data_IF_896727385371
#
_entry.id   IF_896727385371
#
_cell.length_a   1.000
_cell.length_b   1.000
_cell.length_c   1.000
_cell.angle_alpha   90.00
_cell.angle_beta   90.00
_cell.angle_gamma   90.00
#
_symmetry.space_group_name_H-M   'P 1'
#
loop_
_entity.id
_entity.type
_entity.pdbx_description
1 polymer ?
#
# COMPACT_ATOMS: atom_id res chain seq x y z
N UNK A 1 24.57 33.93 39.79
CA UNK A 1 23.72 32.80 39.70
C UNK A 1 22.37 33.42 38.76
N UNK A 2 22.55 34.66 37.57
CA UNK A 2 21.17 35.00 36.98
C UNK A 2 20.99 33.59 35.77
N UNK A 3 21.61 33.12 35.03
CA UNK A 3 21.98 32.26 33.65
C UNK A 3 21.02 31.19 33.96
N UNK A 4 21.23 30.52 34.83
CA UNK A 4 20.72 29.04 34.94
C UNK A 4 19.14 29.27 35.89
N UNK A 5 19.12 30.42 36.07
CA UNK A 5 17.36 30.48 36.06
C UNK A 5 16.70 30.64 34.58
N UNK A 6 17.45 31.76 33.81
CA UNK A 6 16.78 32.15 32.43
C UNK A 6 16.54 30.73 31.64
N UNK A 7 17.62 29.95 31.70
CA UNK A 7 18.02 28.74 30.86
C UNK A 7 16.37 27.89 31.38
N UNK A 8 16.15 27.80 32.30
CA UNK A 8 15.41 26.74 33.33
C UNK A 8 13.78 27.24 33.13
N UNK A 9 13.74 29.04 33.10
CA UNK A 9 12.19 29.76 32.45
C UNK A 9 12.41 29.46 31.01
N UNK A 10 13.40 29.14 29.88
CA UNK A 10 13.15 29.48 28.99
C UNK A 10 12.87 28.07 28.08
N UNK A 11 13.63 26.67 28.67
CA UNK A 11 13.42 25.51 29.19
C UNK A 11 11.86 24.86 29.20
N UNK A 12 11.09 25.41 30.68
CA UNK A 12 10.05 25.60 30.68
C UNK A 12 9.19 25.70 29.86
N UNK A 13 9.38 27.08 29.15
CA UNK A 13 8.38 28.09 28.71
C UNK A 13 8.17 27.36 26.62
N UNK A 14 9.00 26.48 26.57
CA UNK A 14 9.32 25.88 25.20
C UNK A 14 8.79 24.35 26.00
N UNK A 15 9.17 23.60 26.75
CA UNK A 15 8.47 22.55 27.35
C UNK A 15 6.70 22.32 27.32
N UNK A 16 6.25 23.26 28.10
CA UNK A 16 5.15 23.68 27.81
C UNK A 16 4.21 24.06 26.80
N UNK A 17 4.94 24.63 25.76
CA UNK A 17 4.30 24.58 24.30
C UNK A 17 4.05 23.60 23.62
N UNK A 18 5.07 22.93 23.91
CA UNK A 18 5.34 21.37 23.39
C UNK A 18 4.57 20.35 23.96
N UNK A 19 4.28 20.06 24.80
CA UNK A 19 3.82 19.46 26.10
C UNK A 19 2.38 18.90 25.19
N UNK A 20 1.42 19.42 24.96
CA UNK A 20 0.06 18.86 24.06
C UNK A 20 0.32 18.03 23.18
N UNK A 21 1.73 18.70 22.18
CA UNK A 21 1.79 17.97 21.13
C UNK A 21 2.74 16.60 21.43
N UNK A 22 3.43 16.30 22.10
CA UNK A 22 4.65 15.45 23.01
C UNK A 22 3.44 14.34 22.84
N UNK A 23 2.15 14.76 23.91
CA UNK A 23 1.58 13.68 24.91
C UNK A 23 0.76 12.99 23.24
N UNK A 24 -0.21 14.42 22.86
CA UNK A 24 -0.95 13.70 21.77
C UNK A 24 0.47 12.57 20.99
N UNK A 25 1.40 12.89 20.52
CA UNK A 25 2.29 12.13 19.92
C UNK A 25 2.02 10.75 20.62
N UNK A 26 2.43 10.94 21.91
CA UNK A 26 3.04 9.47 22.63
C UNK A 26 2.09 8.71 22.82
N UNK A 27 0.59 9.41 22.89
CA UNK A 27 -0.74 8.54 22.86
C UNK A 27 -0.99 8.08 21.41
N UNK A 28 -0.75 8.58 20.08
CA UNK A 28 -0.66 8.07 18.90
C UNK A 28 0.22 6.80 18.53
N UNK A 29 1.27 7.18 19.43
CA UNK A 29 2.26 5.85 19.23
C UNK A 29 2.17 4.75 19.98
N UNK A 30 1.43 4.94 21.16
CA UNK A 30 0.78 3.66 21.68
C UNK A 30 -0.40 3.19 21.14
N UNK A 31 -1.07 3.55 20.57
CA UNK A 31 -2.29 3.52 19.86
C UNK A 31 -2.03 3.44 18.34
N UNK A 32 -0.88 2.42 17.80
CA UNK A 32 -0.89 2.40 16.67
C UNK A 32 -2.20 2.45 14.51
N UNK A 33 -3.17 1.48 15.63
CA UNK A 33 -4.46 1.72 14.31
C UNK A 33 -4.84 3.04 14.65
N UNK A 34 -4.80 3.94 15.62
CA UNK A 34 -5.64 5.48 15.33
C UNK A 34 -4.43 5.85 14.93
N UNK A 35 -3.23 5.89 14.87
CA UNK A 35 -2.60 6.71 14.35
C UNK A 35 -2.61 6.80 12.79
N UNK A 36 -2.46 5.63 12.27
CA UNK A 36 -2.55 5.28 10.82
C UNK A 36 -3.70 5.64 10.54
N UNK A 37 -4.69 5.96 11.38
CA UNK A 37 -6.45 5.53 10.92
C UNK A 37 -6.19 7.44 10.30
N UNK A 38 -5.62 8.50 11.01
CA UNK A 38 -5.47 9.40 11.20
C UNK A 38 -5.07 10.24 9.58
N UNK A 39 -3.92 9.39 9.52
CA UNK A 39 -2.97 9.71 7.83
C UNK A 39 -3.07 9.28 7.01
N UNK A 40 -4.67 7.81 7.16
CA UNK A 40 -5.10 7.26 5.87
C UNK A 40 -6.33 8.54 5.76
N UNK A 41 -7.16 9.13 6.59
CA UNK A 41 -8.18 9.89 6.32
C UNK A 41 -7.33 11.29 5.71
N UNK A 42 -6.21 11.80 6.21
CA UNK A 42 -5.62 12.79 6.30
C UNK A 42 -5.63 12.82 4.01
N UNK A 43 -5.53 11.35 3.73
CA UNK A 43 -5.26 11.07 1.94
C UNK A 43 -6.19 10.59 1.31
N UNK A 44 -7.41 10.45 2.38
CA UNK A 44 -8.94 9.73 1.66
C UNK A 44 -9.53 11.63 1.19
N UNK A 45 -9.21 12.09 1.87
CA UNK A 45 -10.33 13.18 2.57
C UNK A 45 -10.36 14.28 1.38
N UNK A 46 -9.80 13.84 0.06
CA UNK A 46 -10.28 14.54 -0.96
C UNK A 46 -11.34 14.14 -2.17
N UNK A 47 -10.92 12.52 -1.76
CA UNK A 47 -12.26 11.38 -2.07
C UNK A 47 -13.50 11.83 -1.72
N UNK A 48 -13.49 11.93 -0.62
CA UNK A 48 -14.97 12.48 0.73
C UNK A 48 -15.51 13.98 0.11
N UNK A 49 -14.35 14.41 -0.22
CA UNK A 49 -14.70 15.88 -0.62
C UNK A 49 -15.22 15.66 -2.08
N UNK A 50 -14.95 15.13 -3.23
CA UNK A 50 -15.22 14.83 -4.24
C UNK A 50 -16.73 13.95 -4.32
N UNK A 51 -16.71 12.80 -3.52
CA UNK A 51 -17.98 12.00 -3.50
C UNK A 51 -19.04 13.01 -2.70
N UNK A 52 -18.99 13.81 -2.30
CA UNK A 52 -19.87 14.78 -1.16
C UNK A 52 -20.38 15.70 -2.09
N UNK A 53 -19.17 16.51 -3.26
CA UNK A 53 -19.91 17.71 -4.27
C UNK A 53 -20.81 16.47 -5.12
N UNK A 54 -20.33 15.59 -5.36
CA UNK A 54 -21.26 14.95 -6.69
C UNK A 54 -22.67 14.17 -6.11
N UNK A 55 -22.36 13.82 -4.87
CA UNK A 55 -23.56 13.29 -4.01
C UNK A 55 -24.90 14.02 -3.91
N UNK A 56 -23.81 15.40 -2.97
CA UNK A 56 -24.20 16.75 -2.20
C UNK A 56 -25.14 15.97 -0.90
N UNK A 57 -24.84 14.46 -0.36
CA UNK A 57 -24.92 14.07 0.90
C UNK A 57 -24.54 14.74 2.18
N UNK A 58 -25.24 14.44 3.27
CA UNK A 58 -24.46 15.37 5.04
C UNK A 58 -23.24 14.03 5.06
N UNK A 59 -22.52 14.96 5.30
CA UNK A 59 -20.85 14.77 5.91
C UNK A 59 -20.83 13.29 6.31
N UNK A 60 -21.44 12.74 7.85
CA UNK A 60 -22.00 11.74 8.10
C UNK A 60 -22.05 10.58 7.04
N UNK A 61 -22.89 10.70 6.13
CA UNK A 61 -23.56 9.95 5.46
C UNK A 61 -22.20 9.47 3.99
N UNK A 62 -21.59 10.51 3.49
CA UNK A 62 -20.67 10.89 2.39
C UNK A 62 -19.72 9.88 3.05
N UNK A 63 -18.76 10.33 4.88
CA UNK A 63 -17.76 9.48 5.18
C UNK A 63 -18.03 8.04 5.29
N UNK A 64 -19.31 7.59 6.01
CA UNK A 64 -19.78 6.26 5.95
C UNK A 64 -19.34 5.44 4.22
N UNK A 65 -20.43 5.97 3.16
CA UNK A 65 -19.83 5.57 1.91
C UNK A 65 -18.97 5.52 1.01
N UNK A 66 -17.62 6.32 1.56
CA UNK A 66 -16.72 6.48 1.61
C UNK A 66 -15.74 5.72 2.33
N UNK A 67 -16.03 5.39 3.63
CA UNK A 67 -15.66 4.07 4.27
C UNK A 67 -15.83 2.95 3.37
N UNK A 68 -17.01 2.82 3.72
CA UNK A 68 -17.64 1.21 2.95
C UNK A 68 -16.96 1.09 1.78
N UNK A 69 -16.59 1.82 0.61
CA UNK A 69 -16.27 1.97 -0.60
C UNK A 69 -14.62 1.41 -0.70
N UNK A 70 -13.95 1.98 0.33
CA UNK A 70 -12.36 1.71 0.34
C UNK A 70 -12.58 -0.01 0.67
N UNK A 71 -13.35 -0.23 2.32
CA UNK A 71 -13.27 -1.29 2.67
C UNK A 71 -13.80 -2.63 1.31
N UNK A 72 -14.66 -2.35 0.77
CA UNK A 72 -14.82 -3.08 -0.26
C UNK A 72 -13.99 -3.30 -1.56
N UNK A 73 -13.36 -2.57 -1.87
CA UNK A 73 -12.32 -2.48 -2.88
C UNK A 73 -10.99 -2.87 -1.71
N UNK A 74 -10.92 -2.76 -0.90
CA UNK A 74 -9.42 -3.48 0.10
C UNK A 74 -10.04 -5.05 0.29
N UNK A 75 -10.82 -5.43 0.31
CA UNK A 75 -11.57 -7.08 0.41
C UNK A 75 -11.41 -7.87 -0.83
N UNK A 76 -12.19 -7.02 -2.35
CA UNK A 76 -11.79 -7.16 -3.20
C UNK A 76 -10.53 -7.53 -3.74
N UNK A 77 -9.75 -6.90 -3.63
CA UNK A 77 -8.67 -6.98 -3.98
C UNK A 77 -7.36 -7.91 -3.09
N UNK A 78 -8.04 -8.27 -1.76
CA UNK A 78 -7.41 -9.50 -1.21
C UNK A 78 -7.70 -10.64 -1.53
N UNK A 79 -8.80 -10.65 -1.64
CA UNK A 79 -9.82 -12.06 -2.49
C UNK A 79 -9.46 -12.19 -3.36
N UNK A 80 -8.83 -11.08 -4.97
CA UNK A 80 -8.40 -11.80 -6.01
C UNK A 80 -6.88 -12.00 -5.84
N UNK A 81 -5.98 -11.67 -5.00
CA UNK A 81 -4.65 -11.99 -4.30
C UNK A 81 -4.72 -13.40 -3.79
N UNK A 82 -5.53 -13.44 -2.75
CA UNK A 82 -5.53 -14.88 -2.37
C UNK A 82 -5.94 -16.13 -3.64
N UNK A 83 -6.75 -15.89 -4.18
CA UNK A 83 -6.92 -16.50 -5.37
C UNK A 83 -6.27 -16.52 -5.79
N UNK A 84 -5.72 -15.39 -6.43
CA UNK A 84 -4.29 -15.88 -7.90
C UNK A 84 -3.11 -16.50 -6.84
N UNK A 85 -2.96 -16.31 -6.03
CA UNK A 85 -1.92 -16.98 -5.31
C UNK A 85 -2.14 -19.13 -4.97
N UNK A 86 -3.60 -18.98 -5.00
CA UNK A 86 -4.29 -20.84 -4.48
C UNK A 86 -4.36 -21.20 -6.16
N UNK A 87 -4.42 -20.51 -6.88
CA UNK A 87 -4.41 -20.78 -8.33
C UNK A 87 -3.10 -21.04 -8.83
N UNK A 88 -1.81 -20.67 -8.29
CA UNK A 88 -0.66 -20.96 -8.14
C UNK A 88 -0.23 -22.48 -7.75
N UNK A 89 -0.63 -22.87 -7.10
CA UNK A 89 -0.26 -23.75 -5.85
C UNK A 89 -0.43 -24.82 -6.43
N UNK A 90 -1.52 -25.66 -7.82
CA UNK A 90 -1.89 -26.26 -8.51
C UNK A 90 -0.92 -26.46 -9.82
N UNK A 91 -0.54 -25.34 -10.30
CA UNK A 91 0.41 -24.81 -11.28
C UNK A 91 1.84 -25.32 -10.87
N UNK A 92 2.37 -25.32 -9.85
CA UNK A 92 3.89 -25.34 -8.89
C UNK A 92 2.97 -27.03 -8.85
N UNK A 93 2.61 -27.51 -8.41
CA UNK A 93 2.49 -28.97 -7.99
C UNK A 93 2.98 -29.50 -9.06
N UNK A 94 1.98 -29.51 -10.26
CA UNK A 94 1.87 -30.16 -11.57
C UNK A 94 3.38 -30.22 -12.13
N UNK A 95 4.43 -29.19 -11.69
CA UNK A 95 5.61 -29.14 -12.62
C UNK A 95 6.71 -29.68 -11.56
N UNK A 96 6.12 -30.64 -10.65
CA UNK A 96 6.94 -31.21 -8.82
C UNK A 96 6.69 -32.42 -9.56
N UNK A 97 5.93 -32.97 -10.31
CA UNK A 97 4.77 -34.04 -10.12
C UNK A 97 5.71 -35.05 -10.92
N UNK A 98 6.42 -34.69 -12.31
CA UNK A 98 7.45 -35.55 -12.39
C UNK A 98 8.51 -36.16 -12.14
N UNK A 99 9.00 -35.34 -10.74
CA UNK A 99 10.20 -35.20 -10.10
C UNK A 99 9.67 -36.34 -8.92
N UNK A 100 8.81 -36.56 -8.21
CA UNK A 100 8.28 -37.15 -7.47
C UNK A 100 7.36 -38.86 -7.59
N UNK A 101 7.95 -39.01 -8.25
CA UNK A 101 7.45 -40.92 -9.01
C UNK A 101 8.06 -41.69 -8.17
N UNK A 102 7.75 -41.72 -6.89
CA UNK A 102 7.69 -43.35 -5.91
C UNK A 102 8.28 -43.07 -4.32
N UNK A 103 7.51 -41.63 -3.84
CA UNK A 103 7.28 -42.06 -2.52
C UNK A 103 5.77 -42.19 -2.07
N UNK A 104 5.24 -43.24 -1.56
CA UNK A 104 4.31 -43.54 -0.53
C UNK A 104 4.25 -42.22 -0.25
N UNK A 105 3.18 -40.89 -0.59
CA UNK A 105 3.14 -39.97 0.61
C UNK A 105 2.09 -40.37 1.49
N UNK A 106 0.99 -40.55 0.79
CA UNK A 106 0.01 -40.76 2.03
C UNK A 106 0.44 -41.65 3.02
N UNK A 107 0.82 -42.83 3.25
CA UNK A 107 1.20 -43.87 4.34
C UNK A 107 2.57 -43.09 5.08
N UNK A 108 3.33 -42.34 4.52
CA UNK A 108 4.45 -41.63 5.09
C UNK A 108 4.40 -40.54 6.00
N UNK A 109 3.02 -39.84 5.75
CA UNK A 109 2.85 -38.65 5.95
C UNK A 109 1.76 -39.10 7.01
N UNK A 110 0.48 -39.78 7.42
CA UNK A 110 -0.03 -40.77 8.20
C UNK A 110 0.76 -41.03 8.89
N UNK A 111 1.98 -42.09 9.12
CA UNK A 111 2.94 -42.27 10.28
C UNK A 111 3.93 -40.74 10.77
N UNK A 112 3.81 -40.30 10.01
CA UNK A 112 4.64 -38.69 10.62
C UNK A 112 3.49 -38.09 11.36
N UNK A 113 2.63 -38.19 10.91
CA UNK A 113 1.27 -37.15 11.67
C UNK A 113 1.31 -38.01 13.05
N UNK A 114 0.79 -39.35 12.89
CA UNK A 114 0.79 -40.12 14.23
C UNK A 114 1.82 -39.37 14.76
N UNK A 115 3.11 -39.32 14.84
CA UNK A 115 4.67 -39.01 15.93
C UNK A 115 4.10 -37.89 15.89
N UNK A 116 3.90 -37.17 15.04
CA UNK A 116 4.42 -35.44 15.42
C UNK A 116 2.70 -35.15 16.14
N UNK A 117 1.96 -35.86 16.11
CA UNK A 117 0.55 -35.09 16.57
C UNK A 117 0.15 -35.46 18.30
N UNK A 118 1.42 -36.47 18.62
CA UNK A 118 1.34 -36.76 19.94
C UNK A 118 2.36 -35.70 20.56
N UNK A 119 3.67 -35.77 19.66
CA UNK A 119 4.67 -34.93 20.37
C UNK A 119 4.20 -33.34 20.41
N UNK A 120 2.92 -32.76 19.78
CA UNK A 120 2.91 -31.52 19.51
C UNK A 120 1.23 -31.16 19.94
N UNK A 121 0.78 -32.44 20.68
CA UNK A 121 -0.08 -32.09 21.72
C UNK A 121 -0.84 -30.75 22.51
N UNK A 122 0.85 -30.82 23.17
CA UNK A 122 1.04 -29.94 24.13
C UNK A 122 1.04 -28.09 23.06
N UNK A 123 1.54 -28.09 22.03
CA UNK A 123 2.34 -26.84 21.51
C UNK A 123 0.55 -26.66 21.01
N UNK A 124 -0.25 -27.51 20.12
CA UNK A 124 -1.68 -27.48 19.74
C UNK A 124 -2.22 -26.69 20.64
N UNK A 125 -2.25 -26.97 21.93
CA UNK A 125 -3.42 -25.92 23.01
C UNK A 125 -2.35 -25.14 23.03
N UNK A 126 -0.56 -25.07 23.32
CA UNK A 126 -0.67 -23.18 23.39
C UNK A 126 -0.65 -22.56 21.62
N UNK A 127 -0.57 -22.71 20.41
CA UNK A 127 -0.83 -22.82 19.41
C UNK A 127 -2.32 -22.21 19.20
N UNK A 128 -3.48 -22.97 19.92
CA UNK A 128 -5.14 -22.58 19.92
C UNK A 128 -5.22 -21.39 20.57
N UNK A 129 -4.50 -21.25 21.87
CA UNK A 129 -4.55 -20.11 22.93
C UNK A 129 -4.00 -19.06 22.15
N UNK A 130 -3.06 -18.96 21.43
CA UNK A 130 -2.62 -17.87 20.71
C UNK A 130 -2.96 -17.48 19.16
N UNK A 131 -3.94 -18.56 18.83
CA UNK A 131 -4.56 -18.20 17.55
C UNK A 131 -5.49 -17.40 18.26
N UNK A 132 -6.26 -17.59 19.19
CA UNK A 132 -7.74 -17.01 19.51
C UNK A 132 -7.32 -15.60 20.22
N UNK A 133 -6.07 -15.37 20.79
CA UNK A 133 -5.21 -14.52 21.54
C UNK A 133 -5.17 -13.64 20.05
N UNK A 134 -4.01 -14.03 19.16
CA UNK A 134 -4.18 -12.64 18.25
C UNK A 134 -4.83 -12.74 17.19
N UNK A 135 -6.16 -13.46 17.18
CA UNK A 135 -7.80 -12.81 16.51
C UNK A 135 -8.13 -12.26 17.00
N UNK A 136 -8.92 -11.99 18.64
CA UNK A 136 -9.15 -10.88 19.37
C UNK A 136 -8.00 -9.85 19.19
N UNK A 137 -6.89 -9.83 19.86
CA UNK A 137 -6.22 -8.89 19.42
C UNK A 137 -6.26 -8.24 17.89
N UNK A 138 -6.43 -8.68 17.16
CA UNK A 138 -7.01 -8.40 15.51
C UNK A 138 -8.03 -7.85 15.15
N UNK A 139 -9.11 -8.39 16.00
CA UNK A 139 -10.20 -7.76 15.83
C UNK A 139 -10.50 -6.31 16.29
N UNK A 140 -9.81 -6.68 17.32
CA UNK A 140 -9.72 -5.21 18.47
C UNK A 140 -9.23 -3.86 17.68
N UNK A 141 -7.80 -4.40 17.39
CA UNK A 141 -6.92 -3.38 16.64
C UNK A 141 -7.80 -3.02 15.39
N UNK A 142 -8.83 -3.94 14.23
CA UNK A 142 -9.59 -3.17 13.40
C UNK A 142 -10.46 -2.65 13.82
N UNK A 143 -11.37 -3.02 15.12
CA UNK A 143 -12.18 -1.96 15.90
C UNK A 143 -11.86 -0.57 16.18
N UNK A 144 -10.73 -0.71 16.52
CA UNK A 144 -10.05 0.69 16.85
C UNK A 144 -9.87 1.45 15.78
N UNK A 145 -9.23 0.58 14.76
CA UNK A 145 -8.64 1.39 13.55
C UNK A 145 -9.76 1.95 13.19
N UNK A 146 -10.89 1.11 12.18
CA UNK A 146 -12.27 1.70 11.95
C UNK A 146 -13.35 2.75 12.75
N UNK A 147 -13.55 2.42 14.12
CA UNK A 147 -13.85 3.99 14.79
C UNK A 147 -12.78 4.98 14.44
N UNK A 148 -11.76 5.16 14.92
CA UNK A 148 -10.35 6.05 14.43
C UNK A 148 -10.96 6.69 13.44
N UNK A 149 -10.83 5.84 11.86
CA UNK A 149 -10.58 6.20 10.84
C UNK A 149 -12.28 7.14 10.52
N UNK A 150 -13.27 6.51 10.67
CA UNK A 150 -14.60 7.48 10.74
C UNK A 150 -14.32 8.67 11.11
N UNK A 151 -14.04 8.80 12.58
CA UNK A 151 -14.16 10.12 13.00
C UNK A 151 -13.05 11.20 12.55
N UNK A 152 -11.69 10.19 12.24
CA UNK A 152 -10.42 11.17 11.59
C UNK A 152 -11.14 11.32 9.85
N UNK A 153 -11.61 10.72 9.65
CA UNK A 153 -12.09 11.06 7.80
C UNK A 153 -13.50 11.82 7.88
N UNK A 154 -13.96 12.17 9.17
CA UNK A 154 -15.27 13.11 9.09
C UNK A 154 -14.60 14.55 9.47
N UNK A 155 -13.90 14.54 10.27
CA UNK A 155 -13.35 16.01 10.59
C UNK A 155 -12.02 16.28 9.38
N UNK A 156 -11.31 15.53 8.88
CA UNK A 156 -10.72 15.77 7.67
C UNK A 156 -11.49 16.77 6.84
N UNK A 157 -13.15 16.13 6.51
CA UNK A 157 -13.89 16.28 5.48
C UNK A 157 -14.17 18.28 5.62
N UNK A 158 -13.91 18.12 6.83
CA UNK A 158 -14.12 19.80 7.31
C UNK A 158 -13.12 20.56 6.95
N UNK A 159 -11.89 20.18 8.01
CA UNK A 159 -10.67 20.57 7.67
C UNK A 159 -9.74 19.60 7.94
N UNK A 160 -8.83 19.68 6.59
CA UNK A 160 -7.60 18.61 6.04
C UNK A 160 -6.31 18.57 7.29
N UNK A 161 -5.99 19.51 8.03
CA UNK A 161 -5.45 19.57 8.71
C UNK A 161 -5.85 20.10 10.24
N UNK A 162 -7.19 19.30 10.43
CA UNK A 162 -7.46 19.84 11.82
C UNK A 162 -6.53 19.25 13.64
N UNK A 163 -5.80 18.14 12.88
CA UNK A 163 -4.88 17.42 13.88
C UNK A 163 -3.48 18.42 14.09
N UNK A 164 -3.45 19.19 13.36
CA UNK A 164 -2.49 20.21 13.43
C UNK A 164 -2.42 21.49 14.51
N UNK A 165 -3.80 21.49 15.14
CA UNK A 165 -4.17 22.03 16.40
C UNK A 165 -3.29 21.67 17.74
N UNK A 166 -3.00 20.22 17.60
CA UNK A 166 -2.32 19.66 18.59
C UNK A 166 -0.71 20.48 18.41
N UNK A 167 -0.08 21.10 17.74
CA UNK A 167 1.19 21.34 17.31
C UNK A 167 0.90 22.67 17.75
N UNK A 168 2.21 23.29 18.62
CA UNK A 168 2.85 24.63 19.27
C UNK A 168 2.47 25.33 17.79
N UNK A 169 1.65 26.69 17.83
CA UNK A 169 1.66 27.57 16.26
C UNK A 169 2.57 28.22 16.12
N UNK A 170 4.35 28.08 16.39
CA UNK A 170 5.36 28.34 15.47
C UNK A 170 5.41 26.93 14.33
N UNK A 171 4.98 25.68 14.78
CA UNK A 171 5.05 24.73 14.17
C UNK A 171 4.17 24.38 13.08
N UNK A 172 2.74 24.97 13.35
CA UNK A 172 1.93 24.89 12.75
C UNK A 172 1.87 24.87 11.25
N UNK A 173 2.38 26.66 10.79
CA UNK A 173 2.76 26.61 9.20
C UNK A 173 4.00 25.86 8.53
N UNK A 174 4.88 25.61 9.15
CA UNK A 174 5.80 24.76 8.10
C UNK A 174 5.26 22.63 8.44
N UNK A 175 4.60 22.50 9.64
CA UNK A 175 3.77 21.30 9.28
C UNK A 175 3.05 21.13 8.32
N UNK A 176 1.86 22.32 8.35
CA UNK A 176 0.85 22.25 7.16
C UNK A 176 1.64 22.13 5.68
N UNK A 177 2.92 22.58 5.18
CA UNK A 177 3.80 23.10 4.33
C UNK A 177 3.64 21.70 4.22
N UNK A 178 4.38 20.70 5.38
CA UNK A 178 5.19 19.52 4.60
C UNK A 178 3.61 18.72 4.05
N UNK A 179 2.91 18.18 4.89
CA UNK A 179 1.34 17.77 4.30
C UNK A 179 1.05 17.74 3.07
N UNK A 180 1.01 19.50 2.35
CA UNK A 180 0.31 19.59 1.92
C UNK A 180 1.48 19.30 0.32
N UNK A 181 2.53 19.15 0.93
CA UNK A 181 3.56 18.78 -0.63
C UNK A 181 3.60 17.47 -0.31
N UNK A 182 3.99 16.58 0.69
CA UNK A 182 4.05 15.33 0.81
C UNK A 182 2.21 14.73 -0.19
N UNK A 183 1.14 14.89 0.49
CA UNK A 183 -0.34 15.22 -0.44
C UNK A 183 -0.17 15.15 -1.74
N UNK A 184 0.37 16.31 -2.82
CA UNK A 184 0.82 16.50 -3.65
C UNK A 184 1.77 15.69 -4.38
N UNK A 185 2.74 15.07 -4.05
CA UNK A 185 3.54 13.52 -4.04
C UNK A 185 2.54 12.45 -4.41
N UNK A 186 1.92 12.54 -3.32
CA UNK A 186 1.04 11.12 -3.66
C UNK A 186 -0.18 11.27 -4.60
N UNK A 187 -0.62 12.68 -4.78
CA UNK A 187 -1.68 13.12 -5.86
C UNK A 187 -1.05 12.49 -7.62
N UNK A 188 0.37 12.92 -7.27
CA UNK A 188 1.10 13.13 -8.39
C UNK A 188 1.16 11.43 -8.72
N UNK A 189 1.83 10.70 -7.76
CA UNK A 189 1.94 9.27 -8.11
C UNK A 189 0.69 8.53 -8.41
N UNK A 190 -0.61 8.79 -7.65
CA UNK A 190 -1.64 8.51 -8.01
C UNK A 190 -2.54 8.73 -9.84
N UNK A 191 -2.32 9.97 -10.24
CA UNK A 191 -1.67 10.41 -11.02
C UNK A 191 -1.11 9.50 -12.80
N UNK A 192 0.01 9.45 -12.15
CA UNK A 192 0.95 8.60 -12.81
C UNK A 192 0.52 7.86 -13.02
N UNK A 193 0.22 6.92 -12.32
CA UNK A 193 0.14 5.40 -12.18
C UNK A 193 -1.27 4.82 -12.80
N UNK A 194 -2.41 5.98 -12.73
CA UNK A 194 -3.97 6.25 -13.08
C UNK A 194 -3.49 6.47 -15.21
N UNK A 195 -2.47 7.35 -15.58
CA UNK A 195 -2.46 7.35 -16.73
C UNK A 195 -1.23 6.36 -17.39
N UNK A 196 -0.26 5.32 -16.52
CA UNK A 196 0.39 4.16 -16.76
C UNK A 196 -0.64 3.10 -17.09
N UNK A 197 -1.61 2.64 -16.27
CA UNK A 197 -3.01 1.75 -16.06
C UNK A 197 -3.62 2.16 -17.61
N UNK A 198 -3.85 3.47 -17.69
CA UNK A 198 -4.63 3.41 -19.04
C UNK A 198 -3.88 2.87 -20.16
N UNK A 199 -2.93 3.62 -20.40
CA UNK A 199 -1.91 3.02 -21.18
C UNK A 199 -1.38 1.85 -21.48
N UNK A 200 -1.51 0.60 -20.13
CA UNK A 200 -1.21 -0.66 -20.65
C UNK A 200 -2.70 -0.89 -20.98
N UNK A 201 -3.85 -0.59 -20.54
CA UNK A 201 -5.15 -1.15 -20.99
C UNK A 201 -5.21 -0.89 -22.34
N UNK A 202 -4.84 0.15 -23.31
CA UNK A 202 -5.24 0.58 -24.33
C UNK A 202 -4.00 -0.46 -25.42
N UNK A 203 -2.61 -0.23 -24.88
CA UNK A 203 -1.92 -1.31 -25.66
C UNK A 203 -2.77 -2.90 -25.57
N UNK A 204 -2.77 -3.59 -24.42
CA UNK A 204 -3.50 -4.80 -23.93
C UNK A 204 -4.46 -5.21 -25.04
N UNK A 205 -5.61 -4.23 -25.09
CA UNK A 205 -6.95 -3.91 -25.65
C UNK A 205 -6.63 -4.46 -27.46
N UNK A 206 -5.60 -3.44 -27.79
CA UNK A 206 -5.64 -3.47 -29.07
C UNK A 206 -4.75 -4.44 -29.69
N UNK A 207 -3.64 -4.83 -28.57
CA UNK A 207 -3.19 -6.45 -29.13
C UNK A 207 -4.44 -7.60 -29.25
N UNK A 208 -4.97 -7.85 -27.82
CA UNK A 208 -5.83 -8.68 -28.27
C UNK A 208 -6.80 -8.67 -29.47
N UNK A 209 -7.30 -7.17 -29.53
CA UNK A 209 -8.07 -7.22 -31.09
C UNK A 209 -7.81 -7.68 -32.03
N UNK A 210 -6.46 -7.19 -31.64
CA UNK A 210 -5.49 -8.10 -33.61
C UNK A 210 -5.69 -9.30 -33.53
N UNK A 211 -5.86 -9.59 -32.02
CA UNK A 211 -5.09 -11.39 -31.57
C UNK A 211 -6.62 -12.31 -31.87
N UNK A 212 -7.72 -11.53 -31.73
CA UNK A 212 -9.36 -11.93 -32.59
C UNK A 212 -10.05 -12.78 -30.71
N UNK A 213 -9.09 -12.30 -29.62
CA UNK A 213 -9.56 -12.66 -28.59
C UNK A 213 -11.24 -12.56 -28.06
N UNK A 214 -11.80 -13.64 -27.78
CA UNK A 214 -13.25 -13.47 -27.91
C UNK A 214 -13.63 -12.04 -27.02
N UNK A 215 -12.81 -11.27 -25.43
CA UNK A 215 -13.57 -10.51 -25.04
C UNK A 215 -11.98 -9.31 -24.95
N UNK A 216 -11.76 -8.91 -25.90
CA UNK A 216 -10.27 -8.26 -25.76
C UNK A 216 -10.70 -6.92 -24.17
N UNK A 217 -11.42 -6.42 -24.51
CA UNK A 217 -11.80 -4.76 -23.67
C UNK A 217 -11.34 -5.38 -22.16
N UNK A 218 -12.29 -6.89 -21.87
CA UNK A 218 -12.57 -6.77 -20.40
C UNK A 218 -11.48 -7.96 -19.86
N UNK A 219 -10.75 -8.77 -20.26
CA UNK A 219 -9.21 -9.22 -20.61
C UNK A 219 -8.23 -8.36 -20.39
N UNK A 220 -8.08 -7.01 -21.15
CA UNK A 220 -7.24 -6.22 -21.25
C UNK A 220 -7.39 -5.40 -19.64
N UNK A 221 -8.31 -4.88 -18.81
CA UNK A 221 -9.00 -4.26 -18.46
C UNK A 221 -8.36 -4.96 -16.81
N UNK A 222 -8.57 -6.29 -16.74
CA UNK A 222 -8.12 -7.31 -15.95
C UNK A 222 -6.72 -7.22 -15.91
N UNK A 223 -5.77 -7.33 -16.55
CA UNK A 223 -4.82 -7.57 -16.66
C UNK A 223 -4.09 -6.07 -16.63
N UNK A 224 -4.42 -5.32 -16.89
CA UNK A 224 -4.04 -3.88 -16.79
C UNK A 224 -4.34 -3.31 -15.55
N UNK A 225 -5.12 -3.82 -14.72
CA UNK A 225 -6.02 -3.34 -13.16
C UNK A 225 -4.65 -3.96 -12.27
N UNK A 226 -4.54 -5.85 -12.75
CA UNK A 226 -3.33 -6.52 -12.01
C UNK A 226 -1.79 -5.76 -12.05
N UNK A 227 -1.79 -5.41 -13.50
CA UNK A 227 -0.53 -4.41 -13.39
C UNK A 227 -0.38 -3.03 -13.08
N UNK A 228 -1.27 -2.61 -12.17
CA UNK A 228 -1.51 -0.94 -11.25
C UNK A 228 -0.90 -1.59 -9.78
N UNK A 229 -1.03 -2.98 -9.84
CA UNK A 229 -0.59 -3.49 -8.58
C UNK A 229 0.68 -3.45 -8.03
N UNK A 230 1.35 -3.35 -6.86
CA UNK A 230 2.91 -3.45 -6.83
C UNK A 230 2.87 -4.87 -7.11
N UNK A 231 4.21 -5.18 -7.51
CA UNK A 231 4.43 -6.54 -7.29
C UNK A 231 4.21 -7.50 -8.41
N UNK A 232 3.02 -7.34 -8.83
CA UNK A 232 2.16 -8.31 -9.63
C UNK A 232 2.57 -8.58 -11.23
N UNK A 233 2.76 -6.82 -11.65
CA UNK A 233 3.25 -6.79 -13.00
C UNK A 233 2.33 -7.45 -14.55
N UNK A 234 2.48 -6.84 -15.58
CA UNK A 234 1.67 -7.89 -16.54
C UNK A 234 1.99 -9.50 -17.19
N UNK A 235 3.45 -9.32 -16.68
CA UNK A 235 3.82 -10.64 -17.00
C UNK A 235 3.32 -12.19 -16.55
N UNK A 236 2.61 -11.83 -15.02
CA UNK A 236 1.94 -12.68 -14.57
C UNK A 236 0.47 -13.53 -15.27
N UNK A 237 -0.17 -12.85 -16.29
CA UNK A 237 -0.87 -12.99 -17.25
C UNK A 237 -0.54 -13.13 -18.40
N UNK A 238 0.50 -12.42 -18.78
CA UNK A 238 1.21 -12.66 -20.39
C UNK A 238 1.70 -14.02 -20.71
N UNK A 239 2.22 -14.11 -19.91
CA UNK A 239 3.29 -15.81 -20.26
C UNK A 239 3.32 -16.56 -19.60
N UNK A 240 1.91 -16.80 -19.09
CA UNK A 240 1.49 -18.44 -18.66
C UNK A 240 0.64 -18.50 -19.90
N UNK A 241 0.02 -17.41 -20.54
CA UNK A 241 -1.17 -17.17 -21.74
C UNK A 241 -0.43 -17.50 -22.54
N UNK A 242 1.00 -17.09 -23.19
CA UNK A 242 1.53 -17.03 -23.92
C UNK A 242 2.17 -18.58 -23.70
N UNK A 243 2.60 -19.16 -22.86
CA UNK A 243 3.52 -20.84 -22.57
C UNK A 243 2.34 -21.57 -22.98
N UNK A 244 0.68 -21.45 -22.96
CA UNK A 244 -0.24 -22.53 -22.62
C UNK A 244 -0.30 -22.22 -24.19
N UNK A 245 -0.43 -21.04 -25.23
CA UNK A 245 -0.41 -21.29 -26.36
C UNK A 245 0.41 -21.93 -27.49
N UNK A 246 1.78 -21.71 -27.15
CA UNK A 246 2.84 -22.60 -27.52
C UNK A 246 2.71 -24.16 -27.11
N UNK A 247 2.23 -24.61 -25.74
CA UNK A 247 2.22 -25.66 -25.32
C UNK A 247 0.76 -26.10 -26.43
N UNK A 248 -0.54 -25.68 -26.97
CA UNK A 248 -1.43 -26.42 -27.89
C UNK A 248 -0.66 -26.36 -29.20
N UNK A 249 0.71 -26.09 -29.18
CA UNK A 249 0.93 -25.87 -30.42
C UNK A 249 0.31 -24.80 -31.72
N UNK A 250 -0.23 -23.67 -30.82
CA UNK A 250 -0.67 -22.52 -31.33
C UNK A 250 0.44 -21.34 -31.26
N UNK A 251 1.26 -21.49 -32.42
CA UNK A 251 3.09 -20.72 -32.48
C UNK A 251 2.58 -19.24 -32.39
N UNK A 252 1.42 -19.33 -33.73
CA UNK A 252 0.84 -17.80 -33.78
C UNK A 252 0.45 -17.39 -32.28
N UNK A 253 -0.14 -17.33 -31.85
CA UNK A 253 -0.71 -16.82 -30.73
C UNK A 253 0.24 -16.40 -29.66
N UNK A 254 1.09 -17.75 -29.56
CA UNK A 254 1.73 -17.58 -28.14
C UNK A 254 3.12 -16.54 -28.55
N UNK A 255 3.83 -16.37 -30.01
CA UNK A 255 4.70 -15.45 -30.23
C UNK A 255 4.15 -14.36 -30.28
N UNK A 256 3.21 -13.97 -30.63
CA UNK A 256 2.29 -12.39 -30.95
C UNK A 256 2.32 -11.92 -29.43
N UNK A 257 1.93 -13.26 -28.09
CA UNK A 257 1.45 -12.71 -26.72
C UNK A 257 2.85 -12.16 -26.11
N UNK A 258 3.87 -13.25 -26.60
CA UNK A 258 5.16 -12.45 -26.30
C UNK A 258 5.53 -11.21 -26.75
N UNK A 259 5.37 -11.05 -28.01
CA UNK A 259 5.79 -9.63 -28.25
C UNK A 259 4.75 -8.45 -28.06
N UNK A 260 3.63 -9.06 -27.77
CA UNK A 260 2.71 -7.82 -26.80
C UNK A 260 3.32 -7.61 -25.67
N UNK A 261 3.95 -8.72 -24.91
CA UNK A 261 4.57 -8.13 -23.35
C UNK A 261 5.55 -7.53 -23.43
N UNK A 262 6.58 -7.70 -24.26
CA UNK A 262 7.79 -7.13 -24.59
C UNK A 262 7.78 -5.68 -25.04
N UNK A 263 6.77 -5.76 -25.55
CA UNK A 263 5.91 -3.93 -26.40
C UNK A 263 5.37 -2.91 -25.33
N UNK A 264 4.55 -3.99 -24.75
CA UNK A 264 3.99 -2.91 -23.34
C UNK A 264 4.79 -2.54 -22.57
N UNK A 265 5.86 -3.74 -21.87
CA UNK A 265 6.88 -4.12 -20.82
C UNK A 265 7.86 -2.19 -21.25
N UNK A 266 8.04 -2.29 -22.07
CA UNK A 266 9.36 -1.12 -23.02
C UNK A 266 8.42 0.37 -22.82
N UNK A 267 7.23 0.11 -23.21
CA UNK A 267 6.42 1.57 -23.78
C UNK A 267 6.18 1.66 -22.22
N UNK A 268 5.73 0.82 -20.81
CA UNK A 268 5.20 1.17 -19.92
C UNK A 268 6.79 2.25 -19.26
N UNK A 269 7.93 1.16 -19.00
CA UNK A 269 9.10 2.00 -18.97
C UNK A 269 9.44 3.10 -18.79
N UNK A 270 9.34 3.21 -20.45
CA UNK A 270 9.80 4.43 -20.48
C UNK A 270 9.19 6.04 -20.44
N UNK A 271 7.67 5.38 -20.77
CA UNK A 271 6.42 6.20 -20.09
C UNK A 271 6.41 6.69 -18.68
N UNK A 272 6.80 5.56 -17.98
CA UNK A 272 6.76 5.71 -16.19
C UNK A 272 8.49 6.91 -15.95
N UNK A 273 9.49 6.62 -16.76
CA UNK A 273 10.54 7.52 -16.95
C UNK A 273 10.18 8.71 -16.86
N UNK A 274 9.43 9.07 -18.26
CA UNK A 274 9.15 10.55 -18.32
C UNK A 274 8.26 11.16 -17.57
N UNK A 275 6.93 10.20 -17.29
CA UNK A 275 5.90 11.02 -15.80
C UNK A 275 7.11 11.62 -14.93
N UNK A 276 7.85 10.43 -14.44
CA UNK A 276 8.78 10.78 -13.30
C UNK A 276 9.59 11.30 -13.17
N UNK A 277 10.09 11.99 -13.89
CA UNK A 277 11.59 12.62 -14.61
C UNK A 277 10.86 14.17 -14.01
N UNK A 278 10.10 14.99 -13.45
CA UNK A 278 9.88 15.89 -13.33
C UNK A 278 9.09 16.57 -11.41
N UNK A 279 9.19 14.78 -11.22
CA UNK A 279 8.70 15.16 -10.14
C UNK A 279 9.85 15.06 -8.87
N UNK A 280 10.42 13.66 -8.87
CA UNK A 280 11.55 12.95 -8.02
C UNK A 280 13.06 14.74 -8.37
N UNK A 281 13.63 15.30 -7.97
CA UNK A 281 14.63 16.05 -8.01
C UNK A 281 15.59 15.44 -6.48
N UNK A 282 15.42 14.18 -6.41
CA UNK A 282 15.92 12.92 -5.41
C UNK A 282 16.34 11.66 -5.82
N UNK A 283 17.79 11.39 -6.25
CA UNK A 283 18.58 10.27 -6.35
C UNK A 283 18.00 9.28 -6.23
N UNK A 284 17.16 8.07 -6.82
CA UNK A 284 16.78 7.15 -6.58
C UNK A 284 16.71 6.26 -5.35
N UNK A 285 18.44 6.27 -5.48
CA UNK A 285 18.74 5.50 -4.27
C UNK A 285 18.48 5.96 -3.21
N UNK A 286 17.93 7.30 -2.51
CA UNK A 286 17.72 8.00 -1.43
C UNK A 286 16.53 7.54 -1.38
N UNK A 287 15.70 7.30 -2.22
CA UNK A 287 14.05 7.30 -2.55
C UNK A 287 13.94 5.84 -1.97
N UNK A 288 14.57 4.68 -1.94
CA UNK A 288 14.82 3.68 -1.85
C UNK A 288 15.32 3.20 -0.46
N UNK A 289 16.43 3.58 -0.57
CA UNK A 289 16.57 3.41 1.50
C UNK A 289 15.93 4.12 2.21
N UNK A 290 14.89 5.32 1.93
CA UNK A 290 14.03 5.83 2.83
C UNK A 290 12.65 5.11 2.62
N UNK A 291 12.40 4.65 1.35
CA UNK A 291 11.10 3.73 1.48
C UNK A 291 11.62 2.36 2.33
N UNK A 292 12.50 1.42 2.32
CA UNK A 292 12.77 0.83 2.77
C UNK A 292 13.50 1.16 4.21
N UNK A 293 14.25 1.14 4.76
CA UNK A 293 13.72 2.42 6.53
C UNK A 293 12.41 2.36 6.82
N UNK A 294 11.53 3.23 6.10
CA UNK A 294 10.25 3.02 6.66
C UNK A 294 9.53 1.91 6.72
N UNK A 295 9.66 1.40 5.85
CA UNK A 295 8.78 -0.13 5.62
C UNK A 295 9.31 -0.79 7.06
N UNK A 296 10.79 -0.79 7.65
CA UNK A 296 11.30 -1.30 8.19
C UNK A 296 10.83 -0.79 9.79
N UNK A 297 10.61 0.21 10.02
CA UNK A 297 10.81 0.48 11.11
C UNK A 297 9.32 1.12 11.11
N UNK A 298 7.90 1.21 10.01
CA UNK A 298 7.04 1.49 10.58
C UNK A 298 5.69 0.17 9.98
N UNK A 299 6.56 -0.74 9.37
CA UNK A 299 5.40 -1.39 8.28
C UNK A 299 4.95 -1.26 7.32
N UNK A 300 4.19 -1.70 6.72
CA UNK A 300 3.05 -1.44 5.82
C UNK A 300 2.80 0.30 5.52
N UNK A 301 2.50 0.61 6.79
CA UNK A 301 1.99 2.11 7.12
C UNK A 301 3.09 2.85 6.59
N UNK A 302 4.54 2.36 7.27
CA UNK A 302 5.21 2.64 7.13
C UNK A 302 6.01 3.79 5.56
N UNK A 303 5.51 3.02 4.15
CA UNK A 303 5.32 3.56 2.98
C UNK A 303 4.42 4.79 3.02
N UNK A 304 3.66 4.96 3.76
CA UNK A 304 2.86 6.32 3.22
C UNK A 304 3.71 7.35 3.74
N UNK A 305 4.63 7.28 4.96
CA UNK A 305 5.32 8.08 5.71
C UNK A 305 6.30 8.76 4.45
N UNK A 306 6.72 7.52 3.87
CA UNK A 306 7.87 8.00 3.18
C UNK A 306 7.93 9.20 2.33
N UNK A 307 6.95 9.83 1.53
CA UNK A 307 6.84 11.03 1.31
C UNK A 307 7.28 12.06 2.20
N UNK A 308 6.94 11.93 3.75
CA UNK A 308 7.38 12.73 4.45
C UNK A 308 8.73 13.07 4.90
N UNK A 309 9.13 11.61 4.84
CA UNK A 309 10.73 11.49 5.64
C UNK A 309 11.41 11.82 3.87
N UNK A 310 11.63 11.75 2.63
CA UNK A 310 11.81 12.26 1.47
C UNK A 310 11.98 13.71 1.39
N UNK A 311 10.56 14.61 1.88
CA UNK A 311 10.35 15.75 2.22
C UNK A 311 11.49 16.47 3.06
N UNK A 312 11.21 16.02 4.18
CA UNK A 312 12.34 16.38 5.60
C UNK A 312 13.81 16.07 5.47
N UNK A 313 13.60 14.85 4.59
CA UNK A 313 15.65 14.87 4.08
C UNK A 313 15.73 15.95 3.11
N UNK A 314 15.19 16.30 2.28
CA UNK A 314 15.34 17.02 1.20
C UNK A 314 15.54 18.45 1.77
N UNK A 315 14.61 19.10 2.69
CA UNK A 315 14.57 19.94 3.80
C UNK A 315 16.14 20.19 4.71
N UNK A 316 16.63 19.49 5.01
CA UNK A 316 17.67 19.35 6.00
C UNK A 316 19.02 19.46 4.49
N UNK A 317 18.48 19.45 3.62
CA UNK A 317 20.00 19.23 2.65
C UNK A 317 20.17 20.00 1.96
N UNK A 318 18.71 21.23 2.10
CA UNK A 318 19.28 22.44 1.54
C UNK A 318 18.92 23.82 2.39
N UNK A 319 19.38 23.08 4.13
CA UNK A 319 19.69 24.03 5.26
C UNK A 319 20.90 24.48 4.92
N UNK A 320 21.07 25.62 5.41
CA UNK A 320 22.56 26.88 4.85
C UNK A 320 23.56 25.73 5.82
N UNK A 321 23.48 25.09 6.36
CA UNK A 321 24.41 24.09 7.37
C UNK A 321 25.25 23.02 6.63
N UNK A 322 24.39 22.62 5.25
CA UNK A 322 24.41 21.49 4.99
C UNK A 322 25.04 21.86 3.15
N UNK A 323 24.62 22.78 2.84
CA UNK A 323 24.72 23.57 1.44
C UNK A 323 26.24 24.34 1.92
N UNK A 324 27.41 23.56 1.33
CA UNK A 324 28.54 24.29 1.54
C UNK A 324 29.21 24.48 0.00
#
# INVERSE_FOLDING_TARGET
MPESRSKRQAFQSILMKWLPALLTGIILFAVPPAAIAVIIAYFTAPILSSVRSMTKLPLTIATLLVMTLMLFFISAFTFIAIHGLIDTIPAVENHIAPFTQNADIPGKLFTFLEDKVVEYGHALLEYSVTIISTAFQQLFSLFIFLVSYFFALRESGKNRYWFLVYFPLSIRKPAKRMFTESGKLIGTFVSVEARLFFLTFLIITTGFFFLRFESPVGNAFLISLADSLPFLGIGLFLLPMAAFFLYTNNLFLGISIILLYLFTMITRQMAESYMWASTFQVKPIHAFFITASSFYLFGLPGILLTPFLLFAALKIRQHPLFTV
#
